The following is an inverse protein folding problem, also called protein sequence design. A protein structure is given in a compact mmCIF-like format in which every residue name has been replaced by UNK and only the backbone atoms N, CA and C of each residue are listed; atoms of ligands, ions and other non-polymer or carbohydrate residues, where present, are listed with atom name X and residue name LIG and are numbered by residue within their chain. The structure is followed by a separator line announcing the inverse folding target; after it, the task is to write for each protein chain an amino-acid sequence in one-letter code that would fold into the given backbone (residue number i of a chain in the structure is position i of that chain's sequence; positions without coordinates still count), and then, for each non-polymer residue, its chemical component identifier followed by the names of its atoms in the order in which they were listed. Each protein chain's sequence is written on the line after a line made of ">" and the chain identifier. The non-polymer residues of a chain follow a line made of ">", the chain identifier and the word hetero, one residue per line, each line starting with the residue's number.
data_IF_501576613012
#
_entry.id   IF_501576613012
#
_cell.length_a   1.000
_cell.length_b   1.000
_cell.length_c   1.000
_cell.angle_alpha   90.00
_cell.angle_beta   90.00
_cell.angle_gamma   90.00
#
_symmetry.space_group_name_H-M   'P 1'
#
loop_
_entity.id
_entity.type
_entity.pdbx_description
1 polymer ?
#
# COMPACT_ATOMS: atom_id res chain seq x y z
N UNK A 1 0.67 -6.12 -9.09
CA UNK A 1 0.36 -5.96 -10.27
C UNK A 1 1.62 -6.45 -11.45
N UNK A 2 0.52 -6.80 -12.41
CA UNK A 2 1.45 -6.59 -13.92
C UNK A 2 2.03 -5.93 -14.89
N UNK A 3 2.47 -5.90 -15.10
CA UNK A 3 2.87 -4.52 -16.75
C UNK A 3 3.18 -5.90 -18.28
N UNK A 4 2.65 -5.70 -19.08
CA UNK A 4 3.05 -5.93 -20.23
C UNK A 4 4.48 -5.57 -20.98
N UNK A 5 5.29 -6.44 -21.45
CA UNK A 5 6.78 -6.10 -21.58
C UNK A 5 5.86 -5.65 -23.69
N UNK A 6 7.12 -5.53 -24.21
CA UNK A 6 6.68 -5.23 -25.96
C UNK A 6 6.35 -6.56 -26.47
N UNK A 7 6.69 -8.02 -26.26
CA UNK A 7 6.64 -8.98 -26.73
C UNK A 7 5.12 -9.55 -26.00
N UNK A 8 4.46 -8.63 -25.54
CA UNK A 8 3.13 -8.98 -24.81
C UNK A 8 3.01 -9.75 -23.36
N UNK A 9 4.71 -10.00 -23.26
CA UNK A 9 4.24 -11.45 -21.86
C UNK A 9 4.12 -10.45 -20.85
N UNK A 10 3.28 -11.27 -19.71
CA UNK A 10 3.52 -10.40 -18.36
C UNK A 10 4.39 -10.41 -17.46
N UNK A 11 4.87 -9.46 -17.02
CA UNK A 11 6.10 -8.85 -16.14
C UNK A 11 5.80 -8.42 -14.90
N UNK A 12 5.69 -9.25 -14.19
CA UNK A 12 5.47 -8.93 -12.70
C UNK A 12 6.08 -7.43 -12.02
N UNK A 13 5.33 -6.52 -11.50
CA UNK A 13 6.09 -4.99 -10.93
C UNK A 13 6.18 -5.38 -9.47
N UNK A 14 4.88 -5.85 -8.92
CA UNK A 14 5.14 -5.70 -7.49
C UNK A 14 3.94 -7.14 -7.14
N UNK A 15 3.76 -7.26 -5.62
CA UNK A 15 3.05 -8.02 -5.07
C UNK A 15 2.68 -7.37 -3.60
N UNK A 16 1.80 -7.79 -3.28
CA UNK A 16 0.98 -7.57 -1.66
C UNK A 16 1.16 -9.03 -1.41
N UNK A 17 1.32 -9.09 0.39
CA UNK A 17 1.54 -10.04 0.74
C UNK A 17 0.83 -9.91 2.45
N UNK A 18 -0.41 -9.98 2.36
CA UNK A 18 -0.74 -10.29 4.15
C UNK A 18 0.53 -11.10 4.62
N UNK A 19 0.65 -10.74 5.91
CA UNK A 19 1.33 -11.69 7.23
C UNK A 19 0.97 -12.96 7.50
N UNK A 20 1.68 -14.00 7.60
CA UNK A 20 1.35 -15.09 7.94
C UNK A 20 0.21 -15.08 9.11
N UNK A 21 -1.05 -15.49 8.61
CA UNK A 21 -2.14 -15.90 9.67
C UNK A 21 -1.66 -16.61 10.73
N UNK A 22 -1.12 -17.33 10.72
CA UNK A 22 -0.41 -18.19 11.99
C UNK A 22 0.22 -18.14 13.00
N UNK A 23 -0.01 -16.75 13.90
CA UNK A 23 0.62 -16.23 14.77
C UNK A 23 -0.59 -15.13 15.51
N UNK A 24 -0.99 -15.99 16.33
CA UNK A 24 -1.77 -15.20 17.26
C UNK A 24 -0.92 -14.36 18.26
N UNK A 25 -0.04 -14.28 18.41
CA UNK A 25 1.22 -13.48 19.00
C UNK A 25 1.73 -12.43 18.29
N UNK A 26 1.20 -11.69 17.23
CA UNK A 26 2.08 -10.74 16.50
C UNK A 26 1.20 -9.59 16.07
N UNK A 27 0.51 -8.52 16.92
CA UNK A 27 -0.01 -7.65 16.84
C UNK A 27 0.37 -6.71 15.93
N UNK A 28 1.40 -6.69 15.35
CA UNK A 28 2.48 -6.31 14.42
C UNK A 28 2.43 -7.00 13.16
N UNK A 29 1.13 -6.99 12.41
CA UNK A 29 0.95 -7.39 11.01
C UNK A 29 0.71 -6.63 9.44
N UNK A 30 2.41 -6.33 9.99
CA UNK A 30 2.56 -5.14 8.30
C UNK A 30 2.23 -5.72 6.81
N UNK A 31 1.93 -5.28 6.13
CA UNK A 31 1.12 -5.83 4.64
C UNK A 31 2.85 -5.90 3.87
N UNK A 32 3.36 -6.74 3.13
CA UNK A 32 4.58 -6.70 2.37
C UNK A 32 4.43 -6.17 0.93
N UNK A 33 5.16 -5.27 0.89
CA UNK A 33 5.11 -5.09 -0.78
C UNK A 33 6.71 -5.32 -1.53
N UNK A 34 6.61 -6.58 -2.23
CA UNK A 34 7.55 -6.70 -3.08
C UNK A 34 7.72 -6.72 -4.66
N UNK A 35 8.94 -5.98 -4.42
CA UNK A 35 9.40 -5.53 -6.41
C UNK A 35 10.17 -6.49 -6.62
N UNK A 36 9.75 -6.71 -8.03
CA UNK A 36 10.77 -8.16 -8.46
C UNK A 36 12.53 -7.32 -8.80
N UNK A 37 12.79 -7.06 -8.06
CA UNK A 37 14.09 -6.57 -8.33
C UNK A 37 15.37 -7.68 -7.73
N UNK A 38 16.44 -7.92 -8.73
CA UNK A 38 17.54 -9.03 -8.67
C UNK A 38 18.52 -9.19 -7.08
N UNK A 39 18.05 -8.00 -5.73
CA UNK A 39 18.68 -8.04 -4.54
C UNK A 39 17.72 -8.50 -3.78
N UNK A 40 18.17 -9.27 -3.35
CA UNK A 40 17.05 -9.97 -1.80
C UNK A 40 16.76 -9.19 -1.41
N UNK A 41 15.19 -9.70 -1.31
CA UNK A 41 14.28 -9.19 0.23
C UNK A 41 14.26 -7.08 -0.07
N UNK A 42 14.43 -6.43 -0.70
CA UNK A 42 13.93 -4.85 -0.57
C UNK A 42 12.30 -5.08 -0.48
N UNK A 43 11.75 -5.27 0.32
CA UNK A 43 10.44 -5.01 0.64
C UNK A 43 10.11 -3.70 1.37
N UNK A 44 9.19 -3.01 0.39
CA UNK A 44 8.77 -2.00 1.31
C UNK A 44 7.43 -2.74 2.40
N UNK A 45 6.87 -2.13 3.39
CA UNK A 45 5.89 -2.60 4.38
C UNK A 45 4.82 -1.30 4.44
N UNK A 46 3.18 -1.60 4.53
CA UNK A 46 2.78 -0.99 4.93
C UNK A 46 2.35 -1.18 6.36
N UNK A 47 2.13 -0.26 6.90
CA UNK A 47 2.03 -0.14 8.51
C UNK A 47 0.45 0.99 8.58
N UNK A 48 0.26 0.65 10.07
CA UNK A 48 -1.07 1.21 10.05
C UNK A 48 -2.36 0.77 9.57
N UNK A 49 -3.71 1.16 9.96
CA UNK A 49 -4.90 0.60 9.28
C UNK A 49 -5.49 1.50 8.21
N UNK A 50 -5.32 0.65 6.94
CA UNK A 50 -5.89 1.23 6.21
C UNK A 50 -6.97 1.38 5.84
N UNK A 51 -8.47 0.50 6.24
CA UNK A 51 -9.46 1.34 6.06
C UNK A 51 -9.66 2.70 7.10
N UNK A 52 -8.95 2.87 8.18
CA UNK A 52 -9.31 4.27 8.52
C UNK A 52 -8.50 5.12 7.31
N UNK A 53 -8.02 4.85 7.13
CA UNK A 53 -6.86 5.84 5.57
C UNK A 53 -5.77 6.63 6.39
N UNK A 54 -5.07 5.86 7.66
CA UNK A 54 -4.43 6.28 9.09
C UNK A 54 -3.02 5.00 8.30
N UNK A 55 -2.18 5.21 7.59
CA UNK A 55 -1.17 4.19 7.13
C UNK A 55 0.06 4.54 6.27
N UNK A 56 1.08 4.65 6.73
CA UNK A 56 2.46 5.17 5.78
C UNK A 56 2.60 3.59 4.83
N UNK A 57 3.73 3.79 4.13
CA UNK A 57 4.50 3.29 3.42
C UNK A 57 6.04 3.48 4.28
N UNK A 58 6.79 2.65 4.25
CA UNK A 58 7.88 2.24 4.57
C UNK A 58 8.59 1.78 3.72
N UNK A 59 10.30 1.70 3.86
CA UNK A 59 11.43 1.54 2.93
C UNK A 59 11.83 0.14 3.55
N UNK A 60 12.82 -0.82 3.12
CA UNK A 60 13.41 -1.80 3.58
C UNK A 60 14.30 -0.97 4.85
N UNK A 61 14.98 0.24 4.84
CA UNK A 61 15.31 0.71 5.87
C UNK A 61 15.02 1.35 6.92
N UNK A 62 13.22 1.05 6.67
CA UNK A 62 12.70 2.00 7.67
C UNK A 62 11.80 3.25 7.87
N UNK A 63 12.70 3.70 6.73
CA UNK A 63 12.36 5.17 6.47
C UNK A 63 10.36 5.43 5.51
N UNK A 64 10.18 6.33 6.20
CA UNK A 64 8.40 6.86 5.00
C UNK A 64 8.69 7.05 4.23
N UNK A 65 7.97 6.57 3.09
CA UNK A 65 8.05 6.88 1.38
C UNK A 65 6.68 7.36 1.14
N UNK A 66 5.70 7.12 1.65
CA UNK A 66 4.61 8.01 1.75
C UNK A 66 3.67 7.92 2.84
N UNK A 67 2.92 8.47 2.76
CA UNK A 67 1.58 8.66 4.01
C UNK A 67 0.59 9.17 3.50
N UNK A 68 -0.40 7.90 4.04
CA UNK A 68 -1.99 8.05 3.56
C UNK A 68 -3.03 8.83 5.03
N UNK A 69 -3.60 9.88 4.41
CA UNK A 69 -4.38 10.65 5.71
C UNK A 69 -5.75 11.17 5.65
N UNK A 70 -6.22 11.30 6.12
CA UNK A 70 -7.52 12.11 6.14
C UNK A 70 -7.05 13.47 6.62
N UNK A 71 -7.89 14.56 5.28
CA UNK A 71 -7.43 15.86 5.61
C UNK A 71 -8.64 16.20 7.17
N UNK A 72 -8.08 16.63 8.53
CA UNK A 72 -8.78 16.89 9.21
C UNK A 72 -9.99 17.90 9.17
N UNK A 73 -9.85 18.92 8.03
CA UNK A 73 -10.94 20.33 7.39
C UNK A 73 -11.87 19.46 6.47
N UNK A 74 -11.56 17.87 6.37
CA UNK A 74 -12.76 17.35 5.49
C UNK A 74 -13.42 16.40 5.88
N UNK A 75 -13.16 16.09 7.36
CA UNK A 75 -13.22 14.56 7.67
C UNK A 75 -14.65 14.89 8.56
N UNK A 76 -14.91 15.87 9.09
CA UNK A 76 -16.24 16.52 9.28
C UNK A 76 -16.77 16.63 8.54
N UNK A 77 -16.64 16.96 7.17
CA UNK A 77 -17.38 17.48 6.12
C UNK A 77 -17.88 15.86 4.89
N UNK A 78 -16.86 14.93 5.33
CA UNK A 78 -17.20 13.57 4.39
C UNK A 78 -18.48 13.05 4.85
N UNK A 79 -19.56 12.88 4.22
CA UNK A 79 -20.13 11.60 4.15
C UNK A 79 -19.81 9.95 4.00
N UNK A 80 -18.97 10.37 3.42
CA UNK A 80 -18.11 8.42 3.11
C UNK A 80 -16.01 8.95 3.79
N UNK A 81 -15.65 8.03 3.63
CA UNK A 81 -14.30 7.94 3.93
C UNK A 81 -13.26 7.83 2.89
N UNK A 82 -13.88 7.72 1.55
CA UNK A 82 -13.56 7.92 0.37
C UNK A 82 -12.79 8.42 -0.07
N UNK A 83 -12.22 9.84 0.44
CA UNK A 83 -11.41 11.12 -0.07
C UNK A 83 -10.43 11.14 1.04
N UNK A 84 -9.12 10.84 0.97
CA UNK A 84 -7.93 10.96 1.33
C UNK A 84 -6.90 11.49 0.54
N UNK A 85 -5.50 11.86 1.10
CA UNK A 85 -4.75 12.85 0.52
C UNK A 85 -3.02 11.62 0.89
N UNK A 86 -2.52 11.83 -0.52
CA UNK A 86 -1.31 10.99 -0.15
C UNK A 86 -0.16 11.67 -0.70
N UNK A 87 0.72 11.79 0.64
CA UNK A 87 2.07 12.39 0.70
C UNK A 87 2.59 11.73 0.26
N UNK A 88 3.91 11.93 -0.73
CA UNK A 88 4.75 10.90 -1.06
C UNK A 88 6.01 11.71 -0.91
N UNK A 89 7.40 10.80 -0.75
CA UNK A 89 8.31 11.45 -0.74
C UNK A 89 9.07 11.65 -1.75
N UNK A 90 9.73 12.92 -2.36
CA UNK A 90 10.44 13.51 -3.10
C UNK A 90 11.56 12.00 -3.81
N UNK A 91 11.69 11.61 -5.06
CA UNK A 91 12.33 10.49 -5.46
C UNK A 91 11.84 8.81 -5.90
N UNK A 92 10.45 9.20 -4.80
CA UNK A 92 9.63 7.90 -5.45
C UNK A 92 8.70 8.18 -6.19
N UNK A 93 8.79 6.32 -7.15
CA UNK A 93 7.99 6.79 -8.19
C UNK A 93 6.47 6.64 -7.38
N UNK A 94 5.40 7.40 -8.23
CA UNK A 94 4.48 8.20 -7.57
C UNK A 94 3.07 6.98 -8.21
N UNK A 95 3.54 6.87 -9.11
CA UNK A 95 2.47 5.70 -9.93
C UNK A 95 2.80 4.12 -9.10
N UNK A 96 3.71 3.92 -8.74
CA UNK A 96 4.02 2.80 -7.97
C UNK A 96 3.51 2.43 -6.69
N UNK A 97 3.30 3.94 -6.20
CA UNK A 97 2.89 4.31 -4.73
C UNK A 97 1.21 3.68 -4.77
N UNK A 98 0.83 4.87 -5.77
CA UNK A 98 -0.61 4.83 -6.37
C UNK A 98 -1.12 3.91 -6.88
N UNK A 99 -0.75 2.61 -6.92
CA UNK A 99 -0.39 0.82 -7.72
C UNK A 99 -0.96 0.15 -6.42
N UNK A 100 -0.30 0.62 -5.11
CA UNK A 100 -0.21 -0.45 -3.68
C UNK A 100 -1.23 0.11 -3.63
N UNK A 101 -1.93 2.05 -3.42
CA UNK A 101 -2.60 2.18 -2.59
C UNK A 101 -4.01 1.68 -3.53
N UNK A 102 -4.20 2.01 -4.38
CA UNK A 102 -5.18 1.29 -5.53
C UNK A 102 -6.15 -0.12 -5.26
N UNK A 103 -5.06 -0.85 -4.98
CA UNK A 103 -4.97 -2.80 -4.59
C UNK A 103 -5.05 -2.54 -3.17
N UNK A 104 -4.76 -1.74 -2.17
CA UNK A 104 -5.94 -1.57 -1.16
C UNK A 104 -6.77 -1.47 -0.65
N UNK A 105 -7.20 -0.18 -1.99
CA UNK A 105 -8.44 0.29 -1.90
C UNK A 105 -9.30 -0.83 -2.43
N UNK A 106 -9.38 -1.80 -3.51
CA UNK A 106 -9.66 -2.50 -4.03
C UNK A 106 -9.81 -3.78 -2.92
N UNK A 107 -8.87 -4.21 -1.92
CA UNK A 107 -9.36 -5.24 -0.81
C UNK A 107 -9.99 -4.52 -0.09
N UNK A 108 -9.85 -3.60 0.78
CA UNK A 108 -10.23 -2.94 1.83
C UNK A 108 -11.74 -2.08 1.54
N UNK A 109 -11.37 -2.06 0.81
CA UNK A 109 -12.96 -0.63 0.07
C UNK A 109 -13.66 -1.53 0.28
N UNK A 110 -15.22 -0.21 0.82
CA UNK A 110 -16.55 -0.79 1.29
C UNK A 110 -17.46 -2.00 0.22
N UNK A 111 -16.92 -1.60 -0.96
CA UNK A 111 -17.30 -2.66 -2.35
C UNK A 111 -17.31 -4.02 -2.08
N UNK A 112 -16.19 -4.85 -1.05
CA UNK A 112 -15.83 -6.17 -1.91
C UNK A 112 -16.48 -6.96 -0.36
N UNK A 113 -17.37 -6.43 1.04
CA UNK A 113 -17.99 -6.71 1.57
C UNK A 113 -19.53 -7.70 0.97
N UNK A 114 -19.11 -8.73 0.66
CA UNK A 114 -19.82 -9.80 0.79
C UNK A 114 -21.41 -10.26 2.22
#
# INVERSE_FOLDING_TARGET
>A
GYAFDHEGSKKLVFTLKEPPSNSCLVRNSSIRISTETTARSSNFEVKGYFPDKDCIIVDPSGNIVAQIGVKKEIEDLMESKDLYHIVVKPGIDQAFIAGVIATLDYIYGESTRC
#
